data_IF_948829696035
#
_entry.id   IF_948829696035
#
_cell.length_a   1.000
_cell.length_b   1.000
_cell.length_c   1.000
_cell.angle_alpha   90.00
_cell.angle_beta   90.00
_cell.angle_gamma   90.00
#
_symmetry.space_group_name_H-M   'P 1'
#
loop_
_entity.id
_entity.type
_entity.pdbx_description
1 polymer ?
#
# COMPACT_ATOMS: atom_id res chain seq x y z
N UNK A 1 6.64 -3.23 17.96
CA UNK A 1 5.50 -1.67 18.13
C UNK A 1 4.29 -1.96 17.61
N UNK A 2 2.88 -1.82 17.95
CA UNK A 2 1.81 -1.13 17.09
C UNK A 2 1.25 -0.50 17.26
N UNK A 3 0.71 0.10 16.09
CA UNK A 3 -0.35 1.24 16.41
C UNK A 3 -1.41 1.60 17.10
N UNK A 4 -1.61 2.18 18.19
CA UNK A 4 -2.23 2.32 18.87
C UNK A 4 -4.04 2.85 18.11
N UNK A 5 -4.06 3.47 16.93
CA UNK A 5 -5.06 3.85 16.22
C UNK A 5 -4.73 4.37 15.09
N UNK A 6 -5.78 4.58 14.29
CA UNK A 6 -5.62 5.73 13.25
C UNK A 6 -6.55 7.22 13.49
N UNK A 7 -6.13 8.30 12.91
CA UNK A 7 -6.14 9.56 13.29
C UNK A 7 -6.65 10.04 11.83
N UNK A 8 -7.61 11.23 11.48
CA UNK A 8 -7.91 11.75 10.61
C UNK A 8 -6.86 12.58 10.11
N UNK A 9 -6.19 12.92 9.10
CA UNK A 9 -5.12 14.25 8.89
C UNK A 9 -5.88 15.54 8.75
N UNK A 10 -6.98 15.53 8.33
CA UNK A 10 -8.22 16.89 8.38
C UNK A 10 -8.64 17.40 9.67
N UNK A 11 -9.59 16.46 10.62
CA UNK A 11 -10.10 16.76 11.74
C UNK A 11 -9.68 16.45 12.69
N UNK A 12 -8.71 15.25 12.90
CA UNK A 12 -8.08 14.91 14.09
C UNK A 12 -9.17 13.76 14.64
N UNK A 13 -10.36 13.13 14.15
CA UNK A 13 -11.04 12.30 14.69
C UNK A 13 -10.05 11.26 15.06
N UNK A 14 -9.93 10.30 15.75
CA UNK A 14 -8.86 8.73 16.25
C UNK A 14 -10.27 7.51 15.93
N UNK A 15 -10.02 6.53 15.31
CA UNK A 15 -10.98 5.43 15.06
C UNK A 15 -9.69 4.12 15.44
N UNK A 16 -10.61 2.97 15.50
CA UNK A 16 -9.76 1.56 15.17
C UNK A 16 -8.98 1.14 14.34
N UNK A 17 -7.98 0.38 14.21
CA UNK A 17 -7.22 -0.18 13.11
C UNK A 17 -8.09 -0.81 12.32
N UNK A 18 -8.85 -2.09 12.71
CA UNK A 18 -9.92 -2.78 12.04
C UNK A 18 -10.79 -2.21 11.40
N UNK A 19 -10.78 -1.22 11.52
CA UNK A 19 -12.44 -0.36 10.56
C UNK A 19 -12.44 -0.72 9.68
N UNK A 20 -13.41 -0.10 8.49
CA UNK A 20 -13.84 0.05 6.92
C UNK A 20 -12.35 1.33 6.73
N UNK A 21 -11.64 1.01 6.13
CA UNK A 21 -11.12 1.85 5.69
C UNK A 21 -10.96 2.63 4.45
N UNK A 22 -12.09 3.56 4.63
CA UNK A 22 -12.81 4.44 4.19
C UNK A 22 -12.59 5.93 4.31
N UNK A 23 -10.95 5.70 4.49
CA UNK A 23 -10.86 7.47 5.05
C UNK A 23 -11.53 8.08 6.36
N UNK A 24 -11.53 8.96 6.85
CA UNK A 24 -12.34 9.80 7.81
C UNK A 24 -14.12 9.70 7.80
N UNK A 25 -14.62 8.91 8.71
CA UNK A 25 -16.27 8.48 8.44
C UNK A 25 -16.44 10.07 9.06
N UNK A 26 -15.92 10.90 9.74
CA UNK A 26 -16.79 12.27 10.04
C UNK A 26 -16.56 13.29 9.06
N UNK A 27 -15.29 13.24 8.53
CA UNK A 27 -15.42 14.19 7.30
C UNK A 27 -15.81 13.75 5.87
N UNK A 28 -16.36 12.35 5.60
CA UNK A 28 -16.98 12.00 4.80
C UNK A 28 -18.43 12.22 4.78
N UNK A 29 -19.09 12.08 5.60
CA UNK A 29 -20.72 12.53 6.23
C UNK A 29 -20.19 14.02 5.91
N UNK A 30 -19.28 14.70 6.04
CA UNK A 30 -19.63 15.99 6.01
C UNK A 30 -19.28 16.82 4.61
N UNK A 31 -19.22 15.51 3.43
CA UNK A 31 -19.07 15.59 2.27
C UNK A 31 -17.21 16.30 1.95
N UNK A 32 -16.90 15.98 2.70
CA UNK A 32 -14.96 16.67 2.62
C UNK A 32 -14.36 15.75 2.83
N UNK A 33 -14.67 14.15 2.06
CA UNK A 33 -13.70 13.27 2.26
C UNK A 33 -12.24 13.39 2.64
N UNK A 34 -11.60 12.73 3.80
CA UNK A 34 -9.69 13.27 3.90
C UNK A 34 -9.75 11.63 4.57
N UNK A 35 -8.42 11.25 4.18
CA UNK A 35 -7.36 10.47 4.14
C UNK A 35 -7.31 9.86 6.12
N UNK A 36 -6.55 9.14 6.49
CA UNK A 36 -6.68 8.75 7.87
C UNK A 36 -5.18 8.34 8.06
N UNK A 37 -3.98 8.49 8.99
CA UNK A 37 -2.90 7.65 9.21
C UNK A 37 -3.03 6.80 10.49
N UNK A 38 -1.90 5.91 10.37
CA UNK A 38 -1.51 5.14 11.41
C UNK A 38 -1.08 6.26 12.69
N UNK A 39 -1.29 5.83 13.99
CA UNK A 39 -0.99 6.85 15.35
C UNK A 39 -0.09 5.68 15.71
N UNK A 40 0.96 5.91 16.17
CA UNK A 40 2.38 5.39 17.58
C UNK A 40 2.39 5.69 18.54
N UNK A 41 2.49 5.68 19.70
CA UNK A 41 3.21 6.21 20.94
C UNK A 41 4.37 6.40 20.31
N UNK A 42 4.56 8.22 20.47
CA UNK A 42 5.85 8.37 20.25
C UNK A 42 7.12 8.22 20.97
N UNK A 43 6.83 8.01 22.50
CA UNK A 43 7.59 6.99 23.58
C UNK A 43 7.95 5.88 23.00
N UNK A 44 7.09 4.54 22.29
CA UNK A 44 7.79 3.67 22.13
C UNK A 44 8.32 3.99 20.28
N UNK A 45 8.07 5.13 19.85
CA UNK A 45 8.03 4.33 18.72
C UNK A 45 9.39 5.43 17.47
N UNK A 46 9.93 6.13 18.92
CA UNK A 46 11.58 6.21 18.73
C UNK A 46 12.66 5.66 19.00
N UNK A 47 12.52 5.08 20.43
CA UNK A 47 13.21 4.04 20.61
C UNK A 47 13.38 2.93 19.68
N UNK A 48 12.32 2.13 19.11
CA UNK A 48 12.04 0.76 18.20
C UNK A 48 12.73 1.57 17.03
N UNK A 49 12.53 2.95 16.30
CA UNK A 49 13.38 3.73 14.89
C UNK A 49 14.79 3.70 15.11
N UNK A 50 15.13 4.04 16.35
CA UNK A 50 17.03 4.11 16.79
C UNK A 50 16.85 2.61 16.74
N UNK A 51 16.57 1.86 17.26
CA UNK A 51 16.97 0.48 17.40
C UNK A 51 17.10 0.18 15.65
N UNK A 52 16.32 -0.06 15.55
CA UNK A 52 16.14 -0.50 13.85
C UNK A 52 17.40 -0.03 12.54
N UNK A 53 17.41 1.64 12.94
CA UNK A 53 18.31 2.30 11.94
C UNK A 53 19.98 1.72 12.46
N UNK A 54 19.93 1.69 13.77
CA UNK A 54 21.43 1.03 14.17
C UNK A 54 22.06 -0.45 14.15
N UNK A 55 20.84 -1.61 14.22
CA UNK A 55 21.28 -2.85 13.79
C UNK A 55 21.90 -3.32 12.21
N UNK A 56 22.41 -4.53 11.86
CA UNK A 56 23.19 -4.58 10.71
C UNK A 56 21.20 -5.05 9.29
N UNK A 57 21.57 -4.92 8.59
CA UNK A 57 20.41 -4.97 7.65
C UNK A 57 20.44 -6.63 7.83
N UNK A 58 19.75 -7.07 8.52
CA UNK A 58 19.13 -8.97 8.75
C UNK A 58 18.13 -9.38 7.09
N UNK A 59 17.30 -8.32 7.06
CA UNK A 59 16.40 -8.55 5.81
C UNK A 59 16.76 -7.33 4.63
N UNK A 60 16.69 -7.73 3.74
CA UNK A 60 17.19 -6.85 2.56
C UNK A 60 15.86 -6.72 1.60
N UNK A 61 14.84 -6.13 2.44
CA UNK A 61 13.48 -5.68 2.15
C UNK A 61 13.31 -4.52 2.73
N UNK A 62 11.98 -4.48 2.92
CA UNK A 62 11.30 -3.04 3.51
C UNK A 62 11.07 -3.68 5.13
N UNK A 63 10.46 -5.45 5.31
CA UNK A 63 10.31 -5.88 6.12
C UNK A 63 11.38 -5.71 7.64
N UNK A 64 12.72 -5.33 6.90
CA UNK A 64 13.62 -5.09 7.95
C UNK A 64 13.11 -4.33 8.99
N UNK A 65 12.19 -2.94 8.62
CA UNK A 65 11.63 -1.85 9.24
C UNK A 65 10.21 -2.96 10.39
N UNK A 66 10.05 -3.78 10.37
CA UNK A 66 8.66 -4.18 10.60
C UNK A 66 8.50 -3.99 12.25
N UNK A 67 9.51 -4.00 12.84
CA UNK A 67 8.49 -3.12 14.39
C UNK A 67 7.94 -1.73 14.27
N UNK A 68 8.11 -0.88 13.38
CA UNK A 68 7.54 0.12 13.11
C UNK A 68 6.76 -0.07 11.85
N UNK A 69 6.05 -0.91 11.52
CA UNK A 69 5.08 -1.03 10.66
C UNK A 69 3.93 -1.70 11.20
N UNK A 70 2.88 -1.95 10.65
CA UNK A 70 1.73 -1.84 11.16
C UNK A 70 0.80 -2.54 10.67
N UNK A 71 1.73 -4.26 10.76
CA UNK A 71 1.54 -5.60 10.81
C UNK A 71 2.32 -6.31 11.39
N UNK A 72 1.39 -7.57 12.23
CA UNK A 72 2.49 -8.40 13.04
C UNK A 72 3.30 -9.70 11.80
N UNK A 73 4.26 -9.95 12.88
CA UNK A 73 5.42 -10.88 12.07
C UNK A 73 4.75 -12.42 11.09
N UNK A 74 3.93 -12.81 11.78
CA UNK A 74 3.28 -14.01 11.33
C UNK A 74 1.80 -13.78 9.94
N UNK A 75 1.70 -12.53 10.14
CA UNK A 75 1.15 -12.09 8.74
C UNK A 75 1.79 -11.43 7.52
N UNK A 76 3.27 -10.85 7.98
CA UNK A 76 3.59 -10.67 6.26
C UNK A 76 4.06 -11.69 5.54
N UNK A 77 3.45 -10.79 4.45
CA UNK A 77 3.54 -11.07 3.03
C UNK A 77 4.16 -10.39 2.29
N UNK A 78 5.50 -11.03 1.16
CA UNK A 78 6.27 -10.31 0.84
C UNK A 78 7.00 -10.83 -0.10
N UNK A 79 7.16 -10.20 -1.07
CA UNK A 79 8.01 -10.89 -2.74
C UNK A 79 9.92 -10.41 -2.58
N UNK A 80 9.93 -9.83 -1.33
CA UNK A 80 11.54 -9.42 -1.22
C UNK A 80 11.00 -7.10 -1.82
N UNK A 81 9.95 -6.82 -1.72
CA UNK A 81 10.13 -5.82 -1.77
C UNK A 81 11.06 -4.49 -1.32
N UNK A 82 11.87 -3.98 -1.63
CA UNK A 82 12.56 -2.73 -0.76
C UNK A 82 13.71 -2.81 -0.55
N UNK A 83 14.90 -2.22 -0.02
CA UNK A 83 16.18 -2.21 -0.19
C UNK A 83 16.64 -2.30 -1.77
N UNK A 84 15.94 -1.20 -2.87
CA UNK A 84 16.66 -0.41 -3.73
C UNK A 84 17.23 -0.20 -3.59
N UNK A 85 18.08 0.16 -4.82
CA UNK A 85 19.57 0.94 -4.90
C UNK A 85 19.22 2.40 -4.68
N UNK A 86 20.74 2.70 -4.23
CA UNK A 86 20.75 4.41 -3.70
C UNK A 86 21.79 4.31 -4.87
N UNK A 87 21.78 5.02 -6.13
CA UNK A 87 23.01 5.23 -6.92
C UNK A 87 23.48 7.07 -6.87
N UNK A 88 24.47 7.25 -7.01
CA UNK A 88 24.86 8.76 -6.54
C UNK A 88 25.13 9.41 -8.26
N UNK A 89 24.50 10.38 -8.84
CA UNK A 89 24.22 11.16 -10.19
C UNK A 89 25.04 12.23 -10.05
N UNK A 90 26.28 12.17 -10.09
CA UNK A 90 26.87 13.80 -9.78
C UNK A 90 26.83 14.06 -11.05
N UNK A 91 26.47 13.88 -12.50
CA UNK A 91 26.57 14.07 -13.75
C UNK A 91 25.56 15.32 -13.35
N UNK A 92 24.16 14.51 -13.39
CA UNK A 92 23.08 15.08 -13.30
C UNK A 92 22.95 16.06 -12.04
N UNK A 93 23.46 16.12 -10.87
CA UNK A 93 23.20 16.77 -9.94
C UNK A 93 24.30 18.26 -10.26
N UNK A 94 25.48 18.17 -10.83
CA UNK A 94 25.99 19.06 -11.16
C UNK A 94 25.39 20.48 -12.34
N UNK A 95 24.77 19.51 -13.12
CA UNK A 95 23.86 20.68 -14.58
C UNK A 95 22.56 20.91 -13.48
N UNK A 96 22.00 20.51 -12.10
CA UNK A 96 20.76 20.91 -11.60
C UNK A 96 21.04 22.22 -10.37
N UNK A 97 22.68 21.66 -10.14
CA UNK A 97 22.81 22.51 -8.96
C UNK A 97 22.77 21.87 -7.52
N UNK A 98 22.99 20.46 -7.36
CA UNK A 98 22.76 19.84 -6.45
C UNK A 98 23.64 18.24 -6.30
N UNK A 99 25.38 19.20 -6.15
CA UNK A 99 26.03 18.08 -6.17
C UNK A 99 26.05 16.65 -5.34
N UNK A 100 25.60 16.66 -4.30
CA UNK A 100 25.20 15.50 -3.67
C UNK A 100 24.08 14.43 -3.83
N UNK A 101 23.49 14.47 -5.39
CA UNK A 101 22.59 14.04 -5.94
C UNK A 101 22.55 12.64 -5.98
N UNK A 102 21.52 11.56 -5.43
CA UNK A 102 21.16 10.24 -5.59
C UNK A 102 19.87 9.74 -5.42
N UNK A 103 19.75 9.23 -6.73
CA UNK A 103 18.85 8.25 -6.90
C UNK A 103 18.39 7.21 -6.00
N UNK A 104 17.09 6.76 -5.97
CA UNK A 104 16.78 5.91 -5.28
C UNK A 104 15.73 5.11 -6.38
N UNK A 105 16.10 3.56 -6.45
CA UNK A 105 16.07 3.03 -7.89
C UNK A 105 14.52 2.34 -8.10
N UNK A 106 13.47 2.76 -7.05
CA UNK A 106 12.33 2.06 -6.86
C UNK A 106 12.02 1.19 -8.42
N UNK A 107 12.35 1.35 -9.52
CA UNK A 107 12.09 0.03 -10.51
C UNK A 107 12.58 -0.97 -10.63
N UNK A 108 13.59 -0.73 -9.30
CA UNK A 108 13.94 -2.62 -8.84
C UNK A 108 13.37 -3.59 -8.17
N UNK A 109 12.06 -2.90 -7.59
CA UNK A 109 10.95 -3.69 -7.05
C UNK A 109 10.54 -5.01 -7.39
N UNK A 110 9.95 -5.80 -7.21
CA UNK A 110 9.56 -6.93 -7.63
C UNK A 110 8.13 -6.94 -8.86
N UNK A 111 7.34 -5.27 -9.02
CA UNK A 111 6.68 -5.39 -9.92
C UNK A 111 7.13 -3.76 -10.52
N UNK A 112 8.34 -3.69 -10.29
CA UNK A 112 8.93 -2.46 -11.44
C UNK A 112 8.51 -0.76 -10.54
N UNK A 113 8.15 -0.56 -9.42
CA UNK A 113 7.44 -0.01 -9.18
C UNK A 113 7.53 0.56 -7.23
N UNK A 114 7.48 1.20 -6.58
CA UNK A 114 7.33 1.57 -4.99
C UNK A 114 6.17 1.09 -4.78
N UNK A 115 5.08 0.87 -5.59
CA UNK A 115 3.59 0.58 -5.39
C UNK A 115 3.85 -1.09 -4.06
N UNK A 116 4.78 -1.78 -4.47
CA UNK A 116 4.88 -2.98 -4.10
C UNK A 116 5.15 -2.75 -2.54
N UNK A 117 5.88 -1.72 -2.15
CA UNK A 117 5.61 -1.64 -0.68
C UNK A 117 4.36 -1.34 0.04
N UNK A 118 3.38 -0.58 -0.99
CA UNK A 118 2.19 -0.33 -0.43
C UNK A 118 1.38 -1.88 -0.34
N UNK A 119 1.45 -2.40 -1.54
CA UNK A 119 0.34 -3.77 -1.65
C UNK A 119 1.50 -4.74 -0.55
N UNK A 120 2.23 -4.99 -0.12
CA UNK A 120 3.10 -5.78 1.07
C UNK A 120 2.22 -5.31 2.22
N UNK A 121 2.30 -3.97 2.67
CA UNK A 121 1.56 -4.07 4.07
C UNK A 121 0.24 -3.84 3.86
N UNK A 122 -0.63 -3.84 2.94
CA UNK A 122 -2.08 -3.93 3.08
C UNK A 122 -2.20 -5.10 2.67
N UNK A 123 -1.81 -5.89 1.75
CA UNK A 123 -2.01 -7.52 1.62
C UNK A 123 -1.88 -8.48 2.57
N UNK A 124 -0.53 -7.63 4.01
CA UNK A 124 -0.39 -8.39 5.24
C UNK A 124 -1.70 -7.60 6.16
N UNK A 125 -1.30 -6.36 6.05
CA UNK A 125 -2.60 -5.99 7.03
C UNK A 125 -4.29 -6.61 6.66
N UNK A 126 -4.42 -7.17 5.63
CA UNK A 126 -5.88 -7.75 5.28
C UNK A 126 -5.84 -9.40 5.63
N UNK A 127 -5.05 -9.62 5.71
CA UNK A 127 -4.42 -11.68 5.88
C UNK A 127 -4.29 -11.30 7.33
N UNK A 128 -3.94 -10.15 8.29
CA UNK A 128 -3.77 -10.36 9.62
C UNK A 128 -5.02 -9.61 10.50
N UNK A 129 -6.09 -9.24 9.45
CA UNK A 129 -7.52 -8.95 9.63
C UNK A 129 -8.34 -10.08 9.38
N UNK A 130 -7.95 -11.57 8.58
CA UNK A 130 -8.49 -12.43 8.15
C UNK A 130 -9.38 -12.26 6.89
N UNK A 131 -8.98 -11.14 6.24
CA UNK A 131 -10.19 -10.85 5.06
C UNK A 131 -9.97 -11.46 4.08
N UNK A 132 -10.83 -12.63 3.27
CA UNK A 132 -10.81 -13.22 2.51
C UNK A 132 -10.16 -12.74 1.16
N UNK A 133 -10.81 -11.35 0.40
CA UNK A 133 -10.74 -10.94 -0.88
C UNK A 133 -10.18 -9.78 -0.73
N UNK A 134 -9.04 -9.13 -1.55
CA UNK A 134 -8.64 -8.30 -1.62
C UNK A 134 -9.17 -7.59 -3.01
N UNK A 135 -9.41 -5.80 -2.68
CA UNK A 135 -10.53 -5.40 -4.10
C UNK A 135 -9.51 -4.01 -3.98
N UNK A 136 -9.31 -3.40 -5.46
CA UNK A 136 -8.61 -1.92 -5.91
C UNK A 136 -9.41 -1.45 -7.06
N UNK A 137 -9.06 -0.33 -6.96
CA UNK A 137 -9.37 0.55 -8.42
C UNK A 137 -8.15 0.80 -9.33
N UNK A 138 -7.45 0.37 -9.56
CA UNK A 138 -6.64 0.89 -10.46
C UNK A 138 -5.96 0.14 -11.99
N UNK A 139 -5.93 1.51 -12.76
CA UNK A 139 -5.03 0.84 -14.27
C UNK A 139 -3.81 0.72 -14.38
N UNK A 140 -2.91 0.36 -13.45
CA UNK A 140 -1.45 0.80 -13.32
C UNK A 140 -0.49 0.28 -12.56
N UNK A 141 0.57 0.31 -12.03
CA UNK A 141 1.41 0.08 -11.24
C UNK A 141 0.84 -0.19 -9.39
N UNK A 142 0.00 0.42 -8.92
CA UNK A 142 -0.75 -0.02 -8.01
C UNK A 142 -1.35 -1.49 -7.89
N UNK A 143 -2.47 -1.21 -8.88
CA UNK A 143 -3.14 -2.58 -9.54
C UNK A 143 -2.00 -3.77 -9.29
N UNK A 144 -1.67 -3.62 -10.41
CA UNK A 144 -0.07 -4.98 -10.31
C UNK A 144 0.72 -5.37 -9.09
N UNK A 145 1.04 -3.90 -8.35
CA UNK A 145 1.40 -4.51 -7.30
C UNK A 145 0.28 -5.58 -6.63
N UNK A 146 -0.39 -5.00 -6.34
CA UNK A 146 -1.92 -5.82 -5.46
C UNK A 146 -1.98 -7.36 -5.80
N UNK A 147 -1.86 -6.88 -7.49
CA UNK A 147 -1.76 -8.56 -8.06
C UNK A 147 -1.20 -9.35 -7.68
N UNK A 148 0.00 -9.38 -7.60
CA UNK A 148 1.48 -10.13 -7.13
C UNK A 148 0.91 -10.14 -5.88
N UNK A 149 0.67 -9.35 -5.15
CA UNK A 149 1.25 -9.63 -3.72
C UNK A 149 -0.24 -10.46 -2.91
N UNK A 150 -1.18 -10.44 -3.52
CA UNK A 150 -2.76 -11.04 -3.53
C UNK A 150 -2.50 -12.84 -3.97
N UNK A 151 -1.48 -12.77 -4.97
CA UNK A 151 -1.15 -13.98 -5.60
C UNK A 151 -0.58 -14.96 -4.51
N UNK A 152 0.76 -14.17 -3.92
CA UNK A 152 1.83 -14.33 -3.36
C UNK A 152 1.15 -14.93 -1.82
N UNK A 153 0.06 -14.33 -1.29
CA UNK A 153 -0.63 -14.92 -0.05
C UNK A 153 -1.64 -15.54 -0.58
N UNK A 154 -1.46 -16.09 -1.86
CA UNK A 154 -3.11 -17.46 -2.16
C UNK A 154 -4.60 -16.65 -1.48
N UNK A 155 -4.62 -15.16 -1.67
CA UNK A 155 -5.72 -14.33 -1.98
C UNK A 155 -6.68 -14.00 -3.12
N UNK A 156 -7.99 -14.01 -3.34
CA UNK A 156 -8.44 -13.58 -4.42
C UNK A 156 -8.07 -11.99 -4.83
N UNK A 157 -8.33 -11.30 -5.28
CA UNK A 157 -7.85 -10.52 -5.99
C UNK A 157 -8.78 -9.83 -7.20
N UNK A 158 -9.93 -8.51 -6.72
CA UNK A 158 -10.35 -8.32 -7.37
C UNK A 158 -10.13 -6.65 -7.88
N UNK A 159 -9.54 -6.49 -9.30
CA UNK A 159 -9.44 -5.00 -9.41
C UNK A 159 -10.47 -4.28 -10.81
N UNK A 160 -11.07 -3.44 -9.76
CA UNK A 160 -11.42 -2.66 -10.91
C UNK A 160 -10.99 -1.31 -11.59
N UNK A 161 -11.03 -1.27 -13.20
CA UNK A 161 -10.51 -0.99 -14.07
C UNK A 161 -11.63 0.23 -15.33
N UNK A 162 -10.79 1.03 -16.17
CA UNK A 162 -11.62 1.36 -17.16
C UNK A 162 -11.19 0.64 -18.75
N UNK A 163 -11.92 0.40 -19.21
CA UNK A 163 -12.16 -0.35 -20.48
C UNK A 163 -10.65 -0.05 -21.46
N UNK A 164 -10.38 1.52 -21.17
CA UNK A 164 -8.67 1.62 -21.82
C UNK A 164 -8.47 1.85 -20.66
N UNK A 165 -7.09 0.90 -20.71
CA UNK A 165 -6.17 1.13 -20.06
C UNK A 165 -4.72 0.32 -20.93
N UNK A 166 -3.61 0.18 -20.37
CA UNK A 166 -2.38 -0.57 -21.15
C UNK A 166 -2.58 -1.91 -21.28
N UNK A 167 -2.15 -2.25 -22.32
CA UNK A 167 -2.23 -3.73 -22.50
C UNK A 167 -1.23 -4.50 -21.24
N UNK A 168 -0.02 -3.74 -21.44
CA UNK A 168 0.79 -4.24 -20.52
C UNK A 168 0.54 -4.39 -18.89
N UNK A 169 -0.27 -3.35 -18.33
CA UNK A 169 -0.43 -3.65 -17.20
C UNK A 169 -2.23 -4.83 -16.78
N UNK A 170 -2.57 -4.84 -18.10
CA UNK A 170 -3.87 -5.77 -18.09
C UNK A 170 -3.21 -7.10 -18.11
N UNK A 171 -2.35 -7.48 -18.92
CA UNK A 171 -1.64 -8.84 -18.86
C UNK A 171 -0.63 -8.58 -17.60
N UNK A 172 -0.04 -8.01 -16.98
CA UNK A 172 0.96 -8.34 -15.41
C UNK A 172 -0.47 -8.93 -14.81
N UNK A 173 -1.00 -8.09 -14.65
CA UNK A 173 -2.25 -8.19 -13.51
C UNK A 173 -3.17 -9.92 -13.63
N UNK A 174 -3.15 -10.19 -15.09
CA UNK A 174 -3.97 -11.30 -15.45
C UNK A 174 -3.18 -12.72 -14.87
N UNK A 175 -1.77 -12.44 -15.34
CA UNK A 175 -0.82 -13.84 -14.73
C UNK A 175 -1.06 -13.54 -13.70
N UNK A 176 -1.43 -12.88 -13.00
CA UNK A 176 -1.06 -13.26 -11.28
C UNK A 176 -2.09 -13.58 -10.69
N UNK A 177 -3.39 -13.93 -11.59
CA UNK A 177 -5.04 -14.32 -11.57
C UNK A 177 -6.09 -13.67 -11.19
N UNK A 178 -5.74 -12.09 -11.20
CA UNK A 178 -6.81 -11.38 -10.61
C UNK A 178 -7.70 -11.11 -11.67
N UNK A 179 -9.04 -11.32 -10.83
CA UNK A 179 -10.43 -10.56 -11.68
C UNK A 179 -10.29 -9.68 -11.86
N UNK A 180 -10.18 -8.80 -13.09
CA UNK A 180 -10.17 -7.86 -14.00
C UNK A 180 -11.40 -7.74 -14.46
N UNK A 181 -12.32 -6.42 -13.71
CA UNK A 181 -13.20 -5.91 -14.25
C UNK A 181 -13.47 -4.30 -14.45
N UNK A 182 -14.18 -3.96 -15.71
CA UNK A 182 -13.83 -2.98 -16.80
C UNK A 182 -14.88 -2.01 -16.42
N UNK A 183 -15.42 -1.77 -16.07
CA UNK A 183 -16.00 -0.35 -15.62
C UNK A 183 -16.07 1.19 -16.59
N UNK A 184 -17.51 1.24 -17.22
CA UNK A 184 -17.40 2.17 -18.09
C UNK A 184 -17.00 3.65 -18.12
N UNK A 185 -16.59 4.30 -16.34
CA UNK A 185 -16.28 5.53 -16.42
C UNK A 185 -15.29 5.37 -15.24
N UNK A 186 -14.79 6.03 -14.79
CA UNK A 186 -13.56 6.10 -13.42
C UNK A 186 -14.35 6.32 -11.94
N UNK A 187 -15.40 6.95 -12.23
CA UNK A 187 -16.72 7.20 -10.96
C UNK A 187 -17.35 5.86 -10.65
N UNK A 188 -17.73 4.61 -11.85
CA UNK A 188 -18.55 3.78 -11.82
C UNK A 188 -17.02 2.80 -10.88
N UNK A 189 -15.89 2.78 -11.55
CA UNK A 189 -14.69 2.02 -10.90
C UNK A 189 -14.62 1.92 -9.53
N UNK A 190 -14.97 2.89 -8.66
CA UNK A 190 -15.26 3.72 -7.28
C UNK A 190 -16.09 3.18 -6.82
N UNK A 191 -17.35 3.61 -7.34
CA UNK A 191 -18.33 3.24 -6.72
C UNK A 191 -18.60 1.21 -6.91
N UNK A 192 -18.59 0.53 -7.52
CA UNK A 192 -18.43 -0.67 -7.59
C UNK A 192 -17.13 -1.41 -7.08
N UNK A 193 -16.09 -0.61 -6.24
CA UNK A 193 -15.05 -1.22 -5.42
C UNK A 193 -15.86 -1.09 -4.36
N UNK A 194 -16.29 -0.03 -3.81
CA UNK A 194 -17.30 0.24 -2.38
C UNK A 194 -17.99 -0.21 -2.65
N UNK A 195 -19.24 -0.55 -3.09
CA UNK A 195 -20.00 -1.72 -3.35
C UNK A 195 -19.79 -3.14 -2.77
N UNK A 196 -18.41 -3.47 -3.24
CA UNK A 196 -17.59 -4.66 -2.66
C UNK A 196 -17.15 -4.66 -1.06
N UNK A 197 -16.80 -3.42 -0.97
CA UNK A 197 -16.31 -3.07 0.53
C UNK A 197 -17.74 -3.74 1.19
N UNK A 198 -18.64 -2.39 0.88
CA UNK A 198 -20.00 -2.83 1.82
C UNK A 198 -20.52 -3.94 1.98
N UNK A 199 -20.75 -4.45 0.76
CA UNK A 199 -22.12 -5.73 0.67
C UNK A 199 -21.13 -7.23 0.63
N UNK A 200 -19.78 -7.20 0.28
CA UNK A 200 -19.56 -8.46 0.29
C UNK A 200 -17.76 -8.36 1.68
N UNK A 201 -17.70 -7.53 2.11
CA UNK A 201 -16.85 -7.52 2.80
C UNK A 201 -15.35 -7.57 1.99
N UNK A 202 -15.04 -7.55 0.93
CA UNK A 202 -14.00 -6.95 0.43
C UNK A 202 -12.89 -5.74 1.16
N UNK A 203 -11.65 -6.49 1.38
CA UNK A 203 -10.62 -5.44 2.06
C UNK A 203 -10.04 -4.71 0.90
N UNK A 204 -10.17 -2.94 1.18
CA UNK A 204 -10.04 -2.11 -0.52
C UNK A 204 -8.05 -1.71 -0.31
N UNK A 205 -7.82 -2.14 -1.05
CA UNK A 205 -6.52 -1.58 -1.23
C UNK A 205 -6.36 -0.68 -2.63
N UNK A 206 -6.14 0.86 -1.95
CA UNK A 206 -5.93 2.00 -2.66
C UNK A 206 -5.49 2.77 -2.15
N UNK A 207 -4.91 3.86 -2.51
CA UNK A 207 -4.26 5.44 -1.86
C UNK A 207 -5.40 5.66 -0.75
N UNK A 208 -6.05 5.64 -0.91
CA UNK A 208 -7.45 6.06 0.33
C UNK A 208 -7.50 5.13 1.69
N UNK A 209 -7.19 3.77 1.50
CA UNK A 209 -7.04 2.91 1.88
C UNK A 209 -6.13 2.46 3.05
N UNK A 210 -5.41 2.71 2.18
CA UNK A 210 -4.01 2.13 2.91
C UNK A 210 -2.59 3.67 3.32
N UNK A 211 -2.87 3.84 4.26
CA UNK A 211 -1.46 4.29 5.31
C UNK A 211 -0.41 4.35 5.75
#
# INVERSE_FOLDING_TARGET
MRPRAIRCIRCGAEGDLGGPFKGCPVCRANGKPSNVQVVYDDAELLPALRRVSSRPLELRNMWHYREVLPVSDDAIVTLGEGATPLLAAPRMGAKIGIPNLYLKVESRNPTSSFKDRLAAAAVSAARELGRKVVVGSSSGNAGAAVAAMAARAGMPCVMFTTQQFPLAMKTQMAIYGTYLLAAPTVQDRWSLMETGVDKLGWFPVDRKSVV
#
